data_IF_668441391892
#
_entry.id   IF_668441391892
#
_cell.length_a   1.000
_cell.length_b   1.000
_cell.length_c   1.000
_cell.angle_alpha   90.00
_cell.angle_beta   90.00
_cell.angle_gamma   90.00
#
_symmetry.space_group_name_H-M   'P 1'
#
loop_
_entity.id
_entity.type
_entity.pdbx_description
1 polymer ?
#
# COMPACT_ATOMS: atom_id res chain seq x y z
N UNK A 1 -13.25 -0.73 -25.70
CA UNK A 1 -12.96 -0.79 -24.02
C UNK A 1 -11.62 -0.18 -23.92
N UNK A 2 -11.80 0.50 -22.68
CA UNK A 2 -10.31 1.13 -22.92
C UNK A 2 -9.75 0.31 -21.18
N UNK A 3 -8.79 -0.16 -21.24
CA UNK A 3 -8.42 -0.96 -20.26
C UNK A 3 -6.92 -0.07 -19.18
N UNK A 4 -6.59 0.96 -19.97
CA UNK A 4 -5.53 1.91 -18.92
C UNK A 4 -6.12 2.23 -17.80
N UNK A 5 -5.02 2.11 -16.79
CA UNK A 5 -5.39 2.93 -15.27
C UNK A 5 -5.68 4.66 -15.32
N UNK A 6 -6.44 4.92 -14.64
CA UNK A 6 -6.70 6.41 -14.92
C UNK A 6 -5.43 7.05 -13.68
N UNK A 7 -5.24 8.35 -14.43
CA UNK A 7 -4.35 9.44 -13.57
C UNK A 7 -3.70 8.86 -11.85
N UNK A 8 -4.78 8.91 -11.56
CA UNK A 8 -5.26 8.92 -9.78
C UNK A 8 -4.64 7.26 -9.49
N UNK A 9 -5.36 6.02 -10.28
CA UNK A 9 -4.32 4.39 -10.40
C UNK A 9 -3.37 4.46 -10.67
N UNK A 10 -2.66 5.46 -11.49
CA UNK A 10 -1.28 4.85 -11.94
C UNK A 10 -0.47 5.69 -10.96
N UNK A 11 -1.28 7.09 -10.12
CA UNK A 11 -0.35 7.57 -8.83
C UNK A 11 -0.54 6.53 -7.50
N UNK A 12 -1.41 5.79 -7.52
CA UNK A 12 -1.60 5.11 -6.64
C UNK A 12 -0.76 4.26 -6.62
N UNK A 13 -0.49 3.56 -7.76
CA UNK A 13 0.46 2.40 -7.91
C UNK A 13 1.88 2.80 -7.54
N UNK A 14 2.04 4.05 -8.40
CA UNK A 14 3.54 4.35 -7.98
C UNK A 14 4.07 4.43 -6.47
N UNK A 15 3.12 5.37 -6.13
CA UNK A 15 3.42 5.24 -4.58
C UNK A 15 3.38 4.20 -3.63
N UNK A 16 2.47 3.12 -4.16
CA UNK A 16 2.31 1.65 -3.59
C UNK A 16 3.91 0.95 -3.67
N UNK A 17 4.36 1.34 -5.08
CA UNK A 17 6.12 0.41 -5.53
C UNK A 17 6.72 0.83 -5.14
N UNK A 18 7.14 2.73 -4.76
CA UNK A 18 8.34 2.95 -3.85
C UNK A 18 8.39 2.66 -2.81
N UNK A 19 7.40 2.44 -1.70
CA UNK A 19 7.36 2.04 -0.46
C UNK A 19 7.54 0.59 -0.22
N UNK A 20 6.94 -0.12 -1.09
CA UNK A 20 7.34 -1.35 -1.46
C UNK A 20 8.97 -1.54 -1.45
N UNK A 21 9.44 -0.84 -2.46
CA UNK A 21 10.82 -0.75 -2.36
C UNK A 21 11.77 -0.24 -1.52
N UNK A 22 11.38 0.89 -1.07
CA UNK A 22 12.26 1.57 0.16
C UNK A 22 12.18 1.03 1.55
N UNK A 23 10.84 0.81 1.57
CA UNK A 23 10.62 0.01 3.43
C UNK A 23 10.61 -1.52 3.51
N UNK A 24 10.05 -2.25 2.14
CA UNK A 24 9.74 -4.03 2.53
C UNK A 24 10.90 -4.46 1.91
N UNK A 25 11.39 -4.26 0.62
CA UNK A 25 12.29 -5.11 0.01
C UNK A 25 13.76 -4.80 1.05
N UNK A 26 14.03 -4.19 1.71
CA UNK A 26 15.34 -4.21 2.83
C UNK A 26 15.06 -5.55 3.78
N UNK A 27 14.30 -5.40 4.20
CA UNK A 27 13.99 -5.69 5.17
C UNK A 27 13.12 -7.45 5.09
N UNK A 28 12.49 -7.52 4.02
CA UNK A 28 11.60 -8.91 3.92
C UNK A 28 12.64 -10.44 4.24
N UNK A 29 13.62 -10.59 3.55
CA UNK A 29 14.19 -11.68 3.52
C UNK A 29 14.41 -11.97 5.40
N UNK A 30 14.50 -10.88 6.38
CA UNK A 30 15.00 -11.38 7.42
C UNK A 30 13.47 -11.77 8.08
N UNK A 31 12.60 -11.26 7.79
CA UNK A 31 10.90 -11.29 8.39
C UNK A 31 10.68 -12.60 7.96
N UNK A 32 11.23 -12.48 6.68
CA UNK A 32 10.72 -13.92 5.94
C UNK A 32 11.79 -15.56 7.28
N UNK A 33 12.47 -15.16 7.22
CA UNK A 33 13.51 -16.37 8.32
C UNK A 33 13.64 -15.78 9.31
N UNK A 34 12.72 -15.20 10.02
CA UNK A 34 12.55 -15.04 11.66
C UNK A 34 11.29 -15.20 11.90
N UNK A 35 10.80 -14.90 11.09
CA UNK A 35 8.98 -15.18 11.33
C UNK A 35 8.26 -14.00 12.70
N UNK A 36 9.00 -12.89 12.19
CA UNK A 36 9.26 -11.68 13.25
C UNK A 36 7.68 -10.80 12.31
N UNK A 37 6.81 -10.27 12.95
CA UNK A 37 5.96 -9.50 12.40
C UNK A 37 6.37 -7.98 12.20
N UNK A 38 6.36 -7.34 11.39
CA UNK A 38 7.05 -5.80 10.62
C UNK A 38 6.53 -4.77 11.48
N UNK A 39 5.96 -4.76 12.75
CA UNK A 39 4.66 -3.97 13.14
C UNK A 39 4.73 -2.28 12.93
N UNK A 40 6.38 -2.09 12.56
CA UNK A 40 6.79 -0.49 12.52
C UNK A 40 6.39 0.03 10.38
N UNK A 41 6.76 -1.38 9.60
CA UNK A 41 6.44 -0.98 8.35
C UNK A 41 5.37 -0.93 8.41
N UNK A 42 3.95 -1.97 8.64
CA UNK A 42 2.75 -1.95 8.77
C UNK A 42 2.37 -0.72 9.27
N UNK A 43 2.74 0.11 10.76
CA UNK A 43 2.28 1.45 10.87
C UNK A 43 2.52 2.55 9.92
N UNK A 44 3.90 2.30 9.32
CA UNK A 44 4.15 3.39 8.19
C UNK A 44 2.94 3.51 6.91
N UNK A 45 2.70 2.03 6.90
CA UNK A 45 2.20 1.42 5.33
C UNK A 45 0.52 2.30 5.82
N UNK A 46 0.26 2.10 7.18
CA UNK A 46 -1.30 2.51 7.86
C UNK A 46 -1.47 4.02 7.69
N UNK A 47 -0.18 5.08 7.75
CA UNK A 47 -0.03 6.64 7.91
C UNK A 47 -0.28 7.01 6.43
N UNK A 48 0.18 5.84 5.26
CA UNK A 48 -0.04 5.89 3.83
C UNK A 48 -1.09 5.71 3.00
N UNK A 49 -2.56 5.56 4.01
CA UNK A 49 -3.17 5.16 3.48
C UNK A 49 -3.33 3.72 2.81
N UNK A 50 -2.16 2.88 2.88
CA UNK A 50 -2.27 1.23 2.59
C UNK A 50 -3.08 0.47 2.80
N UNK A 51 -3.18 0.62 4.65
CA UNK A 51 -4.24 -0.47 5.32
C UNK A 51 -5.90 -0.06 5.58
N UNK A 52 -6.51 1.09 4.29
CA UNK A 52 -7.68 1.13 4.39
C UNK A 52 -8.13 1.67 2.99
N UNK A 53 -7.66 1.26 1.89
CA UNK A 53 -7.42 1.58 0.23
C UNK A 53 -8.84 2.15 0.13
N UNK A 54 -10.01 0.77 0.14
CA UNK A 54 -11.34 1.25 0.09
C UNK A 54 -12.25 1.89 1.16
N UNK A 55 -11.85 1.76 2.37
CA UNK A 55 -12.15 2.10 3.56
C UNK A 55 -12.78 3.65 3.10
N UNK A 56 -14.00 3.94 3.50
CA UNK A 56 -14.22 5.72 3.40
C UNK A 56 -13.83 6.32 4.63
N UNK A 57 -13.60 7.64 4.24
CA UNK A 57 -12.77 8.32 4.74
C UNK A 57 -13.46 8.87 6.20
N UNK A 58 -14.39 8.89 6.28
CA UNK A 58 -15.62 9.22 7.42
C UNK A 58 -14.86 8.00 8.60
N UNK A 59 -14.31 6.63 7.92
CA UNK A 59 -14.01 5.86 8.73
C UNK A 59 -12.33 5.97 9.19
N UNK A 60 -11.35 6.69 8.51
CA UNK A 60 -10.11 6.84 8.46
C UNK A 60 -9.61 5.59 7.23
N UNK A 61 -10.29 5.76 6.29
CA UNK A 61 -9.73 4.60 4.73
C UNK A 61 -9.15 6.11 4.26
N UNK A 62 -9.20 5.63 3.14
CA UNK A 62 -8.26 6.50 1.62
C UNK A 62 -9.52 6.47 0.80
N UNK A 63 -10.42 5.74 0.78
CA UNK A 63 -12.02 5.95 0.35
C UNK A 63 -11.67 6.07 -1.37
N UNK A 64 -10.28 4.74 -1.78
CA UNK A 64 -10.17 4.83 -3.03
C UNK A 64 -10.84 3.73 -3.66
N UNK A 65 -11.08 3.66 -4.80
CA UNK A 65 -11.92 2.64 -5.53
C UNK A 65 -10.92 1.20 -5.81
N UNK A 66 -11.87 0.31 -6.45
CA UNK A 66 -11.51 -1.50 -5.83
C UNK A 66 -10.22 -1.45 -7.27
N UNK A 67 -10.11 -1.10 -8.49
CA UNK A 67 -9.08 -1.10 -9.11
C UNK A 67 -7.59 -0.46 -8.28
N UNK A 68 -7.88 0.68 -7.94
CA UNK A 68 -6.53 1.47 -7.05
C UNK A 68 -6.17 0.12 -6.17
N UNK A 69 -7.05 -0.71 -5.64
CA UNK A 69 -6.95 -1.60 -4.24
C UNK A 69 -5.56 -2.59 -5.12
N UNK A 70 -6.01 -3.43 -5.94
CA UNK A 70 -5.10 -4.41 -7.02
C UNK A 70 -3.79 -3.97 -7.14
#
# INVERSE_FOLDING_TARGET
MDFRLTEDQQMIQAAAREFAQSEIAPIAARHDASGEFPSATIAKAGELGFMGVEVPQEYGGAGLDPISFV
#
